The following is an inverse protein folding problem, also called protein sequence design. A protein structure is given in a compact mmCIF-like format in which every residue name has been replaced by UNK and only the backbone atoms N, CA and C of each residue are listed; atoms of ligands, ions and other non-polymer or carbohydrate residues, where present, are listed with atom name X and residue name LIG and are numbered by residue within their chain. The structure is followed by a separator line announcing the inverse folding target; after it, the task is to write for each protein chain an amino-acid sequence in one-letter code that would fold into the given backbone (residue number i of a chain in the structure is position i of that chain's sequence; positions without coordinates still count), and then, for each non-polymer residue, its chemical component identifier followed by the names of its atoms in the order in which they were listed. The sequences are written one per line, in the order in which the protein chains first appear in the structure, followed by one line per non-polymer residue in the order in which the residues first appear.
data_IF_536857947287
#
_entry.id   IF_536857947287
#
_cell.length_a   1.000
_cell.length_b   1.000
_cell.length_c   1.000
_cell.angle_alpha   90.00
_cell.angle_beta   90.00
_cell.angle_gamma   90.00
#
_symmetry.space_group_name_H-M   'P 1'
#
loop_
_entity.id
_entity.type
_entity.pdbx_description
1 polymer ?
#
# COMPACT_ATOMS: atom_id res chain seq x y z
N UNK A 1 -9.68 26.19 -0.80
CA UNK A 1 -9.98 26.02 0.10
C UNK A 1 -12.00 25.70 0.21
N UNK A 2 -12.03 27.02 -0.74
CA UNK A 2 -13.57 26.84 -1.48
C UNK A 2 -14.17 25.63 -2.43
N UNK A 3 -13.72 25.07 -2.95
CA UNK A 3 -14.09 24.26 -4.39
C UNK A 3 -14.28 22.77 -3.62
N UNK A 4 -13.19 21.90 -2.89
CA UNK A 4 -13.32 21.07 -2.00
C UNK A 4 -14.97 20.41 -1.50
N UNK A 5 -15.56 21.70 -0.66
CA UNK A 5 -16.35 21.86 0.38
C UNK A 5 -18.09 21.46 -0.97
N UNK A 6 -18.21 22.38 -2.13
CA UNK A 6 -19.29 21.92 -2.81
C UNK A 6 -19.31 20.47 -3.59
N UNK A 7 -18.01 19.88 -3.70
CA UNK A 7 -18.00 18.56 -4.09
C UNK A 7 -18.79 17.22 -3.22
N UNK A 8 -18.45 17.46 -2.02
CA UNK A 8 -18.86 16.91 -0.42
C UNK A 8 -20.54 17.23 -0.28
N UNK A 9 -20.99 18.24 -0.36
CA UNK A 9 -22.00 18.50 -0.29
C UNK A 9 -23.29 18.16 -1.10
N UNK A 10 -22.99 18.17 -2.69
CA UNK A 10 -23.50 17.38 -3.59
C UNK A 10 -23.74 15.94 -3.24
N UNK A 11 -23.09 15.04 -2.90
CA UNK A 11 -23.01 13.40 -2.52
C UNK A 11 -23.65 13.55 -1.81
N UNK A 12 -23.69 14.25 -0.48
CA UNK A 12 -24.55 14.14 0.99
C UNK A 12 -25.87 14.37 0.32
N UNK A 13 -26.02 15.34 -0.09
CA UNK A 13 -27.32 16.16 -1.04
C UNK A 13 -27.88 14.80 -1.85
N UNK A 14 -27.14 13.97 -2.41
CA UNK A 14 -27.87 12.85 -3.25
C UNK A 14 -28.28 11.69 -2.87
N UNK A 15 -27.45 11.50 -1.88
CA UNK A 15 -27.83 10.35 -0.89
C UNK A 15 -29.36 10.63 -0.01
N UNK A 16 -28.66 11.76 0.62
CA UNK A 16 -29.89 12.52 1.19
C UNK A 16 -31.62 12.23 0.23
N UNK A 17 -31.85 12.17 -1.00
CA UNK A 17 -33.11 12.30 -1.35
C UNK A 17 -33.10 10.98 -1.97
N UNK A 18 -32.86 9.94 -2.13
CA UNK A 18 -33.16 8.46 -1.40
C UNK A 18 -34.00 7.77 -0.69
N UNK A 19 -34.00 8.32 0.88
CA UNK A 19 -34.58 8.35 1.57
C UNK A 19 -36.28 7.72 1.65
N UNK A 20 -36.99 7.82 0.36
CA UNK A 20 -38.11 7.56 0.09
C UNK A 20 -38.58 6.34 -0.47
N UNK A 21 -37.58 4.72 -0.01
CA UNK A 21 -38.22 4.08 -0.40
C UNK A 21 -38.62 3.01 0.17
N UNK A 22 -39.92 2.86 0.12
CA UNK A 22 -40.98 2.09 1.57
C UNK A 22 -40.00 0.61 1.86
N UNK A 23 -40.38 0.71 2.80
CA UNK A 23 -39.79 -1.13 3.70
C UNK A 23 -40.86 -1.56 3.33
N UNK A 24 -40.36 -3.10 1.99
CA UNK A 24 -40.85 -4.08 2.45
C UNK A 24 -40.34 -5.26 3.21
N UNK A 25 -41.08 -5.89 4.49
CA UNK A 25 -40.33 -6.74 4.94
C UNK A 25 -40.65 -8.05 4.38
N UNK A 26 -39.38 -8.76 3.85
CA UNK A 26 -39.61 -9.75 3.75
C UNK A 26 -38.84 -10.52 4.46
N UNK A 27 -39.66 -12.22 4.71
CA UNK A 27 -39.23 -12.51 5.87
C UNK A 27 -37.51 -13.55 5.44
N UNK A 28 -36.74 -13.93 6.63
CA UNK A 28 -35.23 -13.51 6.42
C UNK A 28 -35.27 -15.51 6.44
N UNK A 29 -34.85 -15.69 5.04
CA UNK A 29 -33.77 -16.92 4.50
C UNK A 29 -33.39 -16.64 3.47
N UNK A 30 -33.64 -15.67 2.69
CA UNK A 30 -33.16 -15.63 1.36
C UNK A 30 -31.59 -14.57 0.89
N UNK A 31 -31.22 -14.21 2.53
CA UNK A 31 -29.83 -13.48 2.55
C UNK A 31 -28.83 -14.81 1.75
N UNK A 32 -28.49 -15.47 2.87
CA UNK A 32 -27.42 -16.63 2.37
C UNK A 32 -27.73 -17.44 1.11
N UNK A 33 -28.62 -17.64 0.72
CA UNK A 33 -28.76 -18.37 -0.85
C UNK A 33 -28.26 -17.23 -1.74
N UNK A 34 -28.07 -15.68 -1.55
CA UNK A 34 -28.07 -15.02 -2.61
C UNK A 34 -26.40 -14.91 -2.78
N UNK A 35 -25.83 -14.85 -1.40
CA UNK A 35 -24.43 -14.82 -1.05
C UNK A 35 -23.52 -15.92 -1.84
N UNK A 36 -24.03 -16.76 -1.68
CA UNK A 36 -23.64 -18.74 -1.35
C UNK A 36 -23.77 -18.65 -3.46
N UNK A 37 -24.57 -18.26 -4.14
CA UNK A 37 -25.00 -18.02 -5.60
C UNK A 37 -23.69 -17.16 -5.89
N UNK A 38 -23.11 -15.94 -5.34
CA UNK A 38 -22.95 -14.89 -5.96
C UNK A 38 -21.44 -15.44 -5.68
N UNK A 39 -21.05 -15.75 -5.13
CA UNK A 39 -19.28 -16.65 -4.96
C UNK A 39 -19.19 -17.57 -5.95
N UNK A 40 -20.09 -18.67 -6.09
CA UNK A 40 -20.03 -19.94 -6.80
C UNK A 40 -19.94 -19.21 -8.17
N UNK A 41 -20.58 -18.18 -9.06
CA UNK A 41 -20.67 -17.77 -10.30
C UNK A 41 -19.46 -16.58 -10.04
N UNK A 42 -18.42 -16.52 -9.31
CA UNK A 42 -17.41 -15.61 -9.69
C UNK A 42 -16.23 -17.11 -9.31
N UNK A 43 -16.48 -17.81 -8.59
CA UNK A 43 -15.54 -18.83 -9.20
C UNK A 43 -15.65 -19.47 -10.21
N UNK A 44 -16.40 -19.68 -10.93
CA UNK A 44 -16.72 -20.64 -12.26
C UNK A 44 -16.39 -19.20 -13.32
N UNK A 45 -16.73 -17.87 -13.03
CA UNK A 45 -16.02 -17.26 -14.14
C UNK A 45 -14.48 -17.06 -14.21
N UNK A 46 -14.39 -17.40 -12.97
CA UNK A 46 -12.66 -17.58 -12.73
C UNK A 46 -11.90 -18.37 -13.04
N UNK A 47 -12.18 -19.58 -13.31
CA UNK A 47 -12.36 -21.07 -13.65
C UNK A 47 -12.27 -20.75 -15.13
N UNK A 48 -13.28 -20.65 -15.93
CA UNK A 48 -13.76 -20.15 -17.37
C UNK A 48 -12.45 -19.38 -18.14
N UNK A 49 -12.16 -18.00 -17.29
CA UNK A 49 -10.82 -17.60 -17.68
C UNK A 49 -9.29 -18.08 -18.06
N UNK A 50 -9.33 -19.20 -16.95
CA UNK A 50 -8.22 -19.81 -16.97
C UNK A 50 -8.44 -20.95 -17.44
N UNK A 51 -9.12 -21.54 -17.72
CA UNK A 51 -9.75 -22.81 -19.31
C UNK A 51 -9.61 -22.22 -20.48
N UNK A 52 -10.21 -21.17 -20.72
CA UNK A 52 -9.94 -20.63 -22.30
C UNK A 52 -8.77 -20.12 -22.36
N UNK A 53 -7.49 -19.67 -21.26
CA UNK A 53 -6.45 -18.82 -21.31
C UNK A 53 -5.59 -19.86 -22.07
N UNK A 54 -4.89 -19.15 -23.66
CA UNK A 54 -3.82 -19.95 -24.45
C UNK A 54 -2.51 -20.14 -23.41
N UNK A 55 -2.54 -19.33 -21.90
CA UNK A 55 -1.58 -19.85 -21.53
C UNK A 55 -1.79 -19.85 -20.30
N UNK A 56 -0.41 -19.71 -19.00
CA UNK A 56 -1.10 -19.93 -17.78
C UNK A 56 -1.45 -18.68 -17.38
N UNK A 57 -2.79 -18.63 -16.79
CA UNK A 57 -3.48 -17.20 -16.55
C UNK A 57 -4.29 -17.99 -15.22
N UNK A 58 -4.63 -16.73 -14.00
CA UNK A 58 -5.36 -17.23 -13.23
C UNK A 58 -6.22 -16.00 -13.18
N UNK A 59 -7.30 -15.88 -12.33
CA UNK A 59 -8.66 -15.07 -12.57
C UNK A 59 -9.05 -14.87 -10.86
N UNK A 60 -9.62 -13.69 -11.04
CA UNK A 60 -9.82 -13.13 -9.85
C UNK A 60 -10.96 -12.30 -9.98
N UNK A 61 -12.95 -12.82 -10.23
CA UNK A 61 -14.07 -12.22 -10.38
C UNK A 61 -14.45 -11.65 -9.60
N UNK A 62 -14.66 -10.50 -9.43
CA UNK A 62 -15.98 -9.58 -8.00
C UNK A 62 -17.20 -10.90 -7.95
N UNK A 63 -17.43 -11.05 -6.30
CA UNK A 63 -18.81 -11.45 -6.39
C UNK A 63 -19.99 -11.27 -6.79
N UNK A 64 -20.73 -10.13 -6.90
CA UNK A 64 -20.79 -8.70 -7.90
C UNK A 64 -20.11 -7.41 -7.89
N UNK A 65 -20.60 -6.43 -9.01
CA UNK A 65 -20.18 -5.25 -8.98
C UNK A 65 -20.03 -4.91 -7.34
N UNK A 66 -18.83 -4.43 -7.46
CA UNK A 66 -18.54 -3.48 -6.11
C UNK A 66 -18.04 -4.14 -4.89
N UNK A 67 -18.60 -5.53 -4.92
CA UNK A 67 -18.20 -6.58 -3.77
C UNK A 67 -16.73 -7.47 -4.12
N UNK A 68 -15.48 -6.82 -4.48
CA UNK A 68 -14.77 -7.40 -4.32
C UNK A 68 -14.43 -8.41 -3.13
N UNK A 69 -13.72 -9.38 -2.99
CA UNK A 69 -13.53 -10.30 -1.87
C UNK A 69 -12.70 -9.60 -0.84
N UNK A 70 -11.49 -8.70 -0.88
CA UNK A 70 -10.41 -8.06 0.14
C UNK A 70 -10.74 -6.50 -0.36
N UNK A 71 -10.62 -5.41 0.74
CA UNK A 71 -10.55 -4.51 1.17
C UNK A 71 -9.55 -3.83 0.27
N UNK A 72 -8.16 -4.30 -0.61
CA UNK A 72 -7.33 -3.73 -1.66
C UNK A 72 -7.27 -4.67 -2.65
N UNK A 73 -6.73 -4.42 -3.70
CA UNK A 73 -6.35 -5.25 -4.60
C UNK A 73 -5.34 -6.35 -5.02
N UNK A 74 -4.33 -5.97 -4.18
CA UNK A 74 -3.05 -6.57 -3.26
C UNK A 74 -3.00 -7.72 -3.05
N UNK A 75 -3.97 -7.25 -2.07
CA UNK A 75 -4.50 -8.58 -0.84
C UNK A 75 -5.11 -9.71 -1.82
N UNK A 76 -6.10 -9.40 -2.67
CA UNK A 76 -7.01 -10.56 -3.61
C UNK A 76 -5.77 -11.13 -4.01
N UNK A 77 -4.53 -10.27 -5.07
CA UNK A 77 -3.95 -11.16 -5.62
C UNK A 77 -2.57 -11.97 -4.77
N UNK A 78 -2.50 -11.93 -3.89
CA UNK A 78 -2.20 -12.90 -2.91
C UNK A 78 -2.68 -13.93 -2.85
N UNK A 79 -4.16 -14.24 -2.85
CA UNK A 79 -4.85 -15.72 -3.21
C UNK A 79 -4.46 -16.65 -4.43
N UNK A 80 -3.51 -16.04 -5.45
CA UNK A 80 -2.85 -16.57 -6.75
C UNK A 80 -1.36 -17.04 -6.26
N UNK A 81 -1.29 -18.41 -6.80
CA UNK A 81 -0.34 -19.06 -6.09
C UNK A 81 0.99 -18.77 -6.61
N UNK A 82 1.96 -18.36 -5.93
CA UNK A 82 3.60 -17.59 -7.17
C UNK A 82 3.37 -16.16 -6.82
N UNK A 83 2.29 -15.89 -6.50
CA UNK A 83 1.93 -13.88 -5.95
C UNK A 83 2.40 -13.77 -4.54
N UNK A 84 3.13 -12.78 -4.21
CA UNK A 84 3.28 -12.23 -3.13
C UNK A 84 2.98 -11.06 -3.25
N UNK A 85 3.07 -10.11 -1.87
CA UNK A 85 2.71 -9.06 -1.83
C UNK A 85 3.51 -8.37 -0.53
N UNK A 86 4.12 -6.54 -1.13
CA UNK A 86 4.46 -5.78 -0.35
C UNK A 86 3.75 -4.76 0.48
N UNK A 87 3.34 -4.65 1.67
CA UNK A 87 2.51 -3.98 2.19
C UNK A 87 3.49 -2.64 2.98
N UNK A 88 2.67 -1.58 2.81
CA UNK A 88 3.02 -0.10 3.35
C UNK A 88 2.00 0.38 4.37
N UNK A 89 2.33 1.26 5.38
CA UNK A 89 1.27 1.39 6.45
C UNK A 89 -0.27 0.46 6.51
N UNK A 90 0.50 -1.29 6.29
CA UNK A 90 -0.58 -2.25 7.13
C UNK A 90 -1.37 -2.64 5.41
N UNK A 91 -1.48 -1.99 4.13
CA UNK A 91 -2.34 -2.21 3.29
C UNK A 91 -0.90 -2.54 2.30
N UNK A 92 -1.37 -3.78 1.21
CA UNK A 92 -0.68 -4.47 -0.23
C UNK A 92 -0.73 -3.15 -1.15
N UNK A 93 0.66 -2.86 -1.54
CA UNK A 93 0.96 -1.79 -2.06
C UNK A 93 1.49 -2.22 -3.58
N UNK A 94 2.62 -3.67 -3.33
CA UNK A 94 3.36 -3.91 -4.98
C UNK A 94 3.15 -5.70 -4.65
N UNK A 95 3.38 -5.87 -5.81
CA UNK A 95 3.01 -7.50 -6.26
C UNK A 95 4.40 -7.97 -6.61
N UNK A 96 5.00 -8.97 -6.22
CA UNK A 96 6.41 -9.70 -6.65
C UNK A 96 5.28 -11.77 -7.52
N UNK A 97 5.61 -11.60 -8.26
CA UNK A 97 4.98 -12.69 -9.03
C UNK A 97 6.37 -13.69 -9.80
N UNK A 98 6.37 -15.07 -9.14
CA UNK A 98 7.06 -16.12 -9.66
C UNK A 98 8.39 -15.23 -8.87
N UNK A 99 8.96 -14.43 -7.85
CA UNK A 99 10.00 -14.00 -7.43
C UNK A 99 10.39 -12.72 -8.20
N UNK A 100 9.72 -12.43 -9.17
CA UNK A 100 9.77 -11.61 -10.05
C UNK A 100 9.08 -9.96 -9.57
N UNK A 101 10.25 -8.91 -9.05
CA UNK A 101 9.82 -8.21 -8.34
C UNK A 101 8.76 -6.95 -8.87
N UNK A 102 8.18 -5.84 -8.33
CA UNK A 102 7.46 -5.37 -9.11
C UNK A 102 7.25 -4.56 -10.65
N UNK A 103 8.76 -4.11 -10.41
CA UNK A 103 9.13 -3.35 -11.63
C UNK A 103 9.75 -4.75 -12.82
N UNK A 104 9.03 -5.38 -12.68
CA UNK A 104 9.55 -6.85 -13.73
C UNK A 104 8.26 -7.35 -14.20
N UNK A 105 6.81 -6.70 -13.57
CA UNK A 105 5.13 -6.81 -13.73
C UNK A 105 4.91 -6.10 -14.34
N UNK A 106 4.32 -6.25 -15.28
CA UNK A 106 3.21 -5.20 -16.32
C UNK A 106 1.96 -5.09 -15.92
N UNK A 107 1.58 -3.96 -15.05
CA UNK A 107 0.13 -3.78 -14.61
C UNK A 107 -0.71 -2.70 -15.35
N UNK A 108 -1.68 -3.88 -16.08
CA UNK A 108 -2.94 -2.51 -17.24
C UNK A 108 -4.30 -2.38 -16.00
N UNK A 109 -4.85 -1.42 -16.87
CA UNK A 109 -6.20 -1.46 -16.36
C UNK A 109 -6.94 -1.21 -17.49
N UNK A 110 -8.13 -2.12 -17.35
CA UNK A 110 -8.95 -2.15 -18.73
C UNK A 110 -7.87 -2.44 -19.86
N UNK A 111 -6.91 -3.27 -20.20
CA UNK A 111 -6.02 -2.75 -21.11
C UNK A 111 -5.02 -2.50 -21.52
N UNK A 112 -4.86 -1.02 -20.73
CA UNK A 112 -3.88 0.12 -20.68
C UNK A 112 -2.86 0.18 -19.64
N UNK A 113 -1.88 0.58 -20.15
CA UNK A 113 -0.95 0.87 -18.70
C UNK A 113 -1.08 2.30 -18.83
N UNK A 114 -1.31 2.54 -17.33
CA UNK A 114 -1.67 3.53 -16.60
C UNK A 114 -0.36 4.42 -16.16
N UNK A 115 -0.49 5.34 -16.08
CA UNK A 115 1.06 5.95 -15.82
C UNK A 115 1.10 5.81 -13.85
N UNK A 116 2.03 5.98 -13.72
CA UNK A 116 2.40 5.79 -11.86
C UNK A 116 3.15 6.92 -11.32
N UNK A 117 2.89 7.08 -10.17
CA UNK A 117 3.39 8.20 -9.19
C UNK A 117 4.71 7.82 -9.00
N UNK A 118 5.72 6.96 -9.00
CA UNK A 118 6.92 6.32 -8.60
C UNK A 118 7.32 6.91 -10.74
N UNK A 119 8.82 6.77 -10.79
CA UNK A 119 9.87 7.11 -11.85
C UNK A 119 10.09 5.69 -11.92
N UNK A 120 9.86 4.39 -11.41
CA UNK A 120 9.86 2.79 -11.30
C UNK A 120 8.66 2.43 -12.86
N UNK A 121 8.93 1.62 -13.06
CA UNK A 121 7.79 0.44 -13.73
C UNK A 121 6.80 -0.11 -12.62
N UNK A 122 7.02 -0.40 -11.59
CA UNK A 122 6.12 -0.91 -10.62
C UNK A 122 4.90 -0.03 -10.61
N UNK A 123 3.70 -0.60 -10.17
CA UNK A 123 2.33 0.05 -10.23
C UNK A 123 1.74 -0.24 -8.46
N UNK A 124 1.17 0.84 -8.09
CA UNK A 124 1.23 1.03 -6.45
C UNK A 124 -0.64 0.62 -6.35
N UNK A 125 -0.77 -0.73 -6.30
CA UNK A 125 -2.03 -0.90 -6.10
C UNK A 125 -2.90 -0.46 -4.96
N UNK A 126 -2.50 -0.05 -3.80
CA UNK A 126 -2.95 1.11 -2.95
C UNK A 126 -3.82 2.48 -3.70
N UNK A 127 -3.53 2.93 -4.87
CA UNK A 127 -3.92 4.06 -5.66
C UNK A 127 -5.17 3.49 -6.12
N UNK A 128 -5.84 2.30 -6.14
CA UNK A 128 -6.64 1.81 -6.67
C UNK A 128 -8.16 1.22 -5.65
N UNK A 129 -9.26 1.62 -5.92
CA UNK A 129 -10.42 0.86 -4.58
C UNK A 129 -10.68 -0.35 -5.46
N UNK A 130 -10.96 -1.35 -4.64
CA UNK A 130 -11.30 -2.70 -4.61
C UNK A 130 -12.53 -2.40 -5.56
N UNK A 131 -13.56 -1.43 -4.89
CA UNK A 131 -14.91 -1.70 -5.32
C UNK A 131 -14.75 -0.91 -6.68
N UNK A 132 -13.92 -0.33 -7.58
CA UNK A 132 -14.03 -0.06 -8.88
C UNK A 132 -13.40 -1.34 -9.76
N UNK A 133 -13.45 -2.06 -9.54
CA UNK A 133 -13.00 -4.07 -9.95
C UNK A 133 -13.80 -4.79 -9.97
N UNK A 134 -13.88 -5.23 -11.30
CA UNK A 134 -14.82 -6.07 -11.56
C UNK A 134 -14.34 -7.39 -12.14
N UNK A 135 -13.37 -7.53 -12.04
CA UNK A 135 -12.04 -8.79 -12.22
C UNK A 135 -10.44 -8.20 -12.23
N UNK A 136 -9.87 -9.22 -12.23
CA UNK A 136 -8.03 -9.22 -12.44
C UNK A 136 -7.62 -10.33 -13.09
N UNK A 137 -7.21 -10.53 -14.04
CA UNK A 137 -6.83 -11.38 -14.74
C UNK A 137 -5.40 -11.26 -14.41
N UNK A 138 -4.26 -12.45 -14.41
CA UNK A 138 -2.90 -12.14 -14.17
C UNK A 138 -2.04 -13.37 -14.82
N UNK A 139 -2.06 -12.89 -16.18
CA UNK A 139 -0.94 -14.09 -16.97
C UNK A 139 0.63 -13.87 -16.73
N UNK A 140 0.73 -15.00 -16.53
CA UNK A 140 1.88 -15.72 -16.35
C UNK A 140 2.95 -16.21 -17.21
N UNK A 141 2.25 -16.33 -18.61
CA UNK A 141 2.81 -16.44 -19.65
C UNK A 141 2.80 -15.14 -20.66
N UNK A 142 3.74 -14.77 -21.50
CA UNK A 142 3.43 -13.74 -22.44
C UNK A 142 2.52 -14.42 -24.06
N UNK A 143 2.10 -13.56 -24.87
CA UNK A 143 1.36 -14.23 -25.60
C UNK A 143 1.95 -12.52 -26.42
N UNK A 144 2.07 -13.50 -28.21
CA UNK A 144 1.91 -11.78 -29.47
C UNK A 144 1.37 -10.69 -29.12
N UNK A 145 -0.18 -11.58 -28.62
CA UNK A 145 -1.00 -10.15 -28.67
C UNK A 145 -1.05 -9.03 -27.47
N UNK A 146 -0.23 -9.26 -26.32
CA UNK A 146 -0.05 -8.65 -25.25
C UNK A 146 1.14 -7.87 -25.20
N UNK A 147 1.18 -6.73 -24.79
CA UNK A 147 1.93 -5.42 -24.27
C UNK A 147 2.84 -6.56 -23.82
N UNK A 148 4.41 -6.34 -24.66
CA UNK A 148 5.86 -6.49 -23.83
C UNK A 148 6.34 -5.58 -22.55
N UNK A 149 6.76 -6.42 -21.92
CA UNK A 149 7.70 -5.63 -20.42
C UNK A 149 7.60 -6.95 -19.58
N UNK A 150 6.05 -7.54 -19.56
CA UNK A 150 6.05 -8.24 -18.33
C UNK A 150 6.99 -9.37 -18.32
N UNK A 151 8.13 -9.72 -17.60
CA UNK A 151 8.96 -10.82 -17.65
C UNK A 151 8.32 -11.72 -16.75
N UNK A 152 7.78 -11.08 -15.63
CA UNK A 152 6.87 -11.91 -13.92
C UNK A 152 5.45 -12.29 -14.65
N UNK A 153 5.04 -11.19 -15.27
CA UNK A 153 3.80 -11.09 -15.53
C UNK A 153 3.15 -10.11 -16.30
N UNK A 154 2.10 -10.30 -16.75
CA UNK A 154 0.77 -9.11 -17.01
C UNK A 154 -0.39 -9.23 -16.48
N UNK A 155 -0.31 -8.43 -15.44
CA UNK A 155 -1.79 -7.88 -14.81
C UNK A 155 -3.06 -7.30 -15.30
N UNK A 156 -3.84 -7.56 -15.86
CA UNK A 156 -4.83 -6.99 -16.56
C UNK A 156 -6.10 -6.30 -15.49
N UNK A 157 -6.46 -5.77 -14.70
CA UNK A 157 -7.31 -4.94 -13.48
C UNK A 157 -8.54 -4.65 -15.24
N UNK A 158 -9.87 -5.26 -14.49
CA UNK A 158 -10.87 -5.00 -15.61
C UNK A 158 -12.17 -4.28 -14.79
N UNK A 159 -12.95 -3.10 -14.64
CA UNK A 159 -13.56 -2.21 -14.15
C UNK A 159 -14.85 -2.75 -14.68
N UNK A 160 -15.86 -2.48 -14.02
CA UNK A 160 -17.09 -2.98 -14.36
C UNK A 160 -17.82 -1.70 -16.05
N UNK A 161 -18.58 -2.42 -16.68
CA UNK A 161 -19.24 -1.73 -17.78
C UNK A 161 -20.63 -1.89 -17.90
N UNK A 162 -21.06 -0.77 -18.33
CA UNK A 162 -22.53 -1.10 -17.93
C UNK A 162 -23.08 -1.92 -18.93
N UNK A 163 -22.87 -2.35 -20.29
CA UNK A 163 -23.41 -3.27 -21.23
C UNK A 163 -23.75 -4.30 -20.56
N UNK A 164 -22.40 -4.38 -19.70
CA UNK A 164 -21.84 -6.39 -18.63
C UNK A 164 -23.34 -6.60 -17.82
N UNK A 165 -24.30 -5.49 -17.58
CA UNK A 165 -24.89 -5.29 -16.44
C UNK A 165 -26.39 -5.22 -17.21
N UNK A 166 -26.61 -4.61 -18.11
CA UNK A 166 -27.82 -4.92 -18.87
C UNK A 166 -28.95 -4.25 -18.74
N UNK A 167 -28.73 -3.74 -17.38
CA UNK A 167 -29.73 -3.42 -16.50
C UNK A 167 -29.66 -2.01 -15.93
N UNK A 168 -30.70 -0.96 -15.20
CA UNK A 168 -30.85 -0.16 -14.06
C UNK A 168 -30.33 -1.51 -12.65
N UNK A 169 -29.10 -0.72 -12.11
CA UNK A 169 -28.18 -1.52 -10.81
C UNK A 169 -27.66 -0.43 -10.06
N UNK A 170 -27.87 0.03 -8.75
CA UNK A 170 -27.46 1.07 -7.76
C UNK A 170 -27.33 0.31 -6.50
N UNK A 171 -26.10 0.24 -6.35
CA UNK A 171 -25.26 -0.32 -4.98
C UNK A 171 -25.01 0.79 -4.24
N UNK A 172 -25.01 1.23 -2.89
CA UNK A 172 -24.12 1.72 -1.80
C UNK A 172 -23.48 0.72 -1.35
N UNK A 173 -22.35 0.83 -0.07
CA UNK A 173 -21.62 0.41 0.95
C UNK A 173 -21.03 1.17 1.70
N UNK A 174 -21.68 1.06 3.10
CA UNK A 174 -20.72 1.49 3.69
C UNK A 174 -20.12 0.81 4.87
N UNK A 175 -19.05 0.90 5.38
CA UNK A 175 -17.70 0.19 6.16
C UNK A 175 -17.42 1.51 6.83
N UNK A 176 -16.96 0.69 8.01
CA UNK A 176 -16.23 0.97 9.28
C UNK A 176 -14.88 -0.06 9.57
N UNK A 177 -13.75 0.71 9.99
CA UNK A 177 -12.47 -0.37 9.74
C UNK A 177 -11.74 0.64 11.79
N UNK A 178 -11.95 -0.67 12.19
CA UNK A 178 -11.15 -0.39 13.47
C UNK A 178 -9.48 -1.06 13.89
N UNK A 179 -8.61 -0.32 13.97
CA UNK A 179 -7.62 -0.03 14.31
C UNK A 179 -7.33 -0.19 15.47
N UNK A 180 -6.61 -1.61 15.68
CA UNK A 180 -6.49 -2.00 17.37
C UNK A 180 -5.43 -0.90 18.11
N UNK A 181 -4.31 -1.02 17.58
CA UNK A 181 -3.28 -0.05 17.52
C UNK A 181 -3.13 1.35 18.06
N UNK A 182 -3.98 1.66 16.96
CA UNK A 182 -4.46 3.46 17.15
C UNK A 182 -5.62 3.78 17.68
N UNK A 183 -6.06 2.71 17.89
CA UNK A 183 -7.79 2.87 18.82
C UNK A 183 -9.13 3.62 17.40
N UNK A 184 -8.37 3.76 16.74
CA UNK A 184 -9.31 4.61 15.98
C UNK A 184 -9.96 4.01 14.97
N UNK A 185 -11.28 4.66 14.53
CA UNK A 185 -12.30 3.90 13.90
C UNK A 185 -12.57 4.80 12.42
N UNK A 186 -12.28 4.51 11.19
CA UNK A 186 -12.33 4.86 9.92
C UNK A 186 -13.26 4.44 9.10
N UNK A 187 -14.01 5.45 8.76
CA UNK A 187 -15.29 5.61 7.43
C UNK A 187 -14.59 4.65 6.07
N UNK A 188 -15.23 4.06 5.25
CA UNK A 188 -15.77 3.81 4.00
C UNK A 188 -16.34 3.94 3.81
N UNK A 189 -16.91 4.64 2.15
CA UNK A 189 -18.02 4.81 1.31
C UNK A 189 -18.02 4.54 0.08
N UNK A 190 -18.89 3.54 -0.08
CA UNK A 190 -18.82 3.42 -2.16
C UNK A 190 -20.13 3.09 -2.51
N UNK A 191 -20.17 3.17 -3.99
CA UNK A 191 -21.13 2.99 -4.61
C UNK A 191 -21.38 3.34 -5.78
N UNK A 192 -22.18 2.53 -7.00
CA UNK A 192 -21.77 3.16 -7.78
C UNK A 192 -23.57 2.76 -8.72
N UNK A 193 -23.50 3.53 -9.70
CA UNK A 193 -24.82 3.75 -10.60
C UNK A 193 -25.05 3.30 -11.69
N UNK A 194 -25.42 2.07 -12.71
CA UNK A 194 -25.16 1.60 -14.02
C UNK A 194 -26.95 1.45 -14.26
N UNK A 195 -27.03 2.08 -15.33
CA UNK A 195 -28.35 1.86 -16.05
C UNK A 195 -27.76 1.77 -18.11
N UNK A 196 -28.74 0.65 -19.05
CA UNK A 196 -28.68 1.09 -20.31
C UNK A 196 -30.03 1.97 -20.88
N UNK A 197 -29.91 2.49 -21.50
CA UNK A 197 -31.15 3.18 -22.43
C UNK A 197 -31.43 3.16 -23.93
N UNK A 198 -32.08 3.23 -24.34
CA UNK A 198 -32.86 2.94 -25.91
C UNK A 198 -32.65 1.95 -26.48
N UNK A 199 -32.99 1.13 -25.69
CA UNK A 199 -32.88 -0.65 -26.17
C UNK A 199 -31.42 -0.96 -26.25
N UNK A 200 -30.86 -1.23 -24.93
CA UNK A 200 -29.31 -1.04 -24.96
C UNK A 200 -28.49 -0.42 -26.18
N UNK A 201 -28.84 0.22 -26.40
CA UNK A 201 -27.49 1.71 -27.41
C UNK A 201 -26.76 2.45 -26.35
N UNK A 202 -27.19 2.77 -25.30
CA UNK A 202 -26.45 3.60 -24.30
C UNK A 202 -26.50 2.91 -22.94
N UNK A 203 -25.21 2.94 -22.90
CA UNK A 203 -24.45 2.63 -21.47
C UNK A 203 -23.95 3.57 -20.62
N UNK A 204 -24.42 3.39 -19.41
CA UNK A 204 -23.71 4.85 -18.48
C UNK A 204 -23.60 4.24 -16.99
N UNK A 205 -22.32 4.22 -16.94
CA UNK A 205 -21.98 4.06 -15.40
C UNK A 205 -21.18 4.58 -14.47
N UNK A 206 -21.34 5.07 -13.72
CA UNK A 206 -20.85 5.88 -12.61
C UNK A 206 -20.43 5.54 -11.24
N UNK A 207 -18.60 5.01 -10.75
CA UNK A 207 -18.76 4.63 -9.39
C UNK A 207 -17.62 6.10 -8.74
N UNK A 208 -17.55 5.72 -7.34
CA UNK A 208 -17.06 6.52 -6.56
C UNK A 208 -16.97 5.68 -5.17
N UNK A 209 -15.78 5.83 -4.78
CA UNK A 209 -15.43 4.90 -3.38
C UNK A 209 -14.38 5.89 -2.88
N UNK A 210 -14.41 6.07 -1.51
CA UNK A 210 -13.88 6.88 -0.43
C UNK A 210 -13.54 6.51 0.98
N UNK A 211 -12.21 6.03 1.03
CA UNK A 211 -11.71 5.33 2.16
C UNK A 211 -10.83 6.38 2.92
N UNK A 212 -10.83 6.43 4.23
CA UNK A 212 -10.02 6.73 5.31
C UNK A 212 -9.63 5.73 6.06
N UNK A 213 -8.17 5.64 6.40
CA UNK A 213 -7.75 4.48 7.11
C UNK A 213 -6.75 5.78 8.06
N UNK A 214 -6.40 5.31 9.39
CA UNK A 214 -5.80 5.67 10.57
C UNK A 214 -4.73 4.68 11.21
N UNK A 215 -4.17 4.37 11.10
CA UNK A 215 -3.02 3.17 11.37
C UNK A 215 -1.56 3.96 12.64
N UNK A 216 -1.98 2.87 13.60
CA UNK A 216 -0.32 2.84 14.19
C UNK A 216 0.17 2.12 14.16
N UNK A 217 1.66 1.91 13.97
CA UNK A 217 2.92 0.99 13.93
C UNK A 217 4.07 1.02 15.23
N UNK A 218 4.19 0.16 15.61
CA UNK A 218 5.06 0.00 16.99
C UNK A 218 5.66 -0.79 16.28
N UNK A 219 7.07 -0.04 15.83
CA UNK A 219 8.30 -0.88 15.27
C UNK A 219 9.62 -1.08 16.01
N UNK A 220 10.28 -1.99 16.03
CA UNK A 220 12.00 -1.99 16.06
C UNK A 220 12.46 -2.24 14.78
N UNK A 221 13.74 -1.28 15.12
CA UNK A 221 14.32 -1.44 13.40
C UNK A 221 15.90 -0.95 13.76
N UNK A 222 16.29 -1.90 12.81
CA UNK A 222 18.11 -1.57 12.17
C UNK A 222 17.96 -1.73 11.28
N UNK A 223 19.04 -0.56 10.90
CA UNK A 223 19.74 0.00 9.60
C UNK A 223 20.54 -0.64 8.73
N UNK A 224 20.92 -2.01 9.48
CA UNK A 224 21.43 -3.05 9.01
C UNK A 224 22.71 -3.74 9.96
N UNK A 225 23.09 -4.51 9.49
CA UNK A 225 24.23 -5.14 10.48
C UNK A 225 25.63 -4.50 9.18
N UNK A 226 26.69 -4.44 10.37
CA UNK A 226 28.02 -4.18 9.43
C UNK A 226 29.04 -5.05 10.09
N UNK A 227 29.75 -5.51 8.92
CA UNK A 227 30.90 -6.36 9.19
C UNK A 227 31.91 -5.86 9.63
N UNK A 228 32.79 -6.24 10.37
CA UNK A 228 34.10 -5.83 11.37
C UNK A 228 34.48 -4.44 11.75
N UNK A 229 33.22 -3.75 12.31
CA UNK A 229 33.43 -2.54 12.91
C UNK A 229 34.54 -2.19 13.48
N UNK A 230 35.55 -2.79 13.97
CA UNK A 230 36.49 -1.88 14.80
C UNK A 230 36.44 -2.56 16.28
N UNK A 231 35.66 -3.17 16.74
CA UNK A 231 35.52 -3.60 18.05
C UNK A 231 36.92 -3.47 18.45
N UNK A 232 37.38 -3.45 19.32
CA UNK A 232 38.83 -3.83 19.99
C UNK A 232 38.58 -5.52 20.25
N UNK A 233 39.80 -6.07 19.82
CA UNK A 233 40.04 -7.62 20.46
C UNK A 233 40.17 -7.90 21.26
N UNK A 234 40.40 -6.97 22.60
CA UNK A 234 40.49 -7.28 24.06
C UNK A 234 39.06 -7.11 24.36
N UNK A 235 37.85 -6.48 23.91
CA UNK A 235 36.52 -5.96 24.40
C UNK A 235 35.81 -6.96 23.81
N UNK A 236 36.33 -7.82 22.55
CA UNK A 236 35.97 -9.51 21.86
C UNK A 236 35.49 -9.98 23.15
N UNK A 237 34.61 -11.21 23.80
CA UNK A 237 34.89 -11.93 24.11
C UNK A 237 33.59 -12.86 23.43
N UNK A 238 34.20 -13.17 22.33
CA UNK A 238 33.63 -14.51 21.82
C UNK A 238 33.61 -16.14 22.05
N UNK A 239 34.03 -16.52 22.85
CA UNK A 239 34.41 -17.70 23.85
C UNK A 239 34.58 -18.78 22.93
N UNK A 240 34.73 -18.91 21.41
CA UNK A 240 34.78 -19.44 20.45
C UNK A 240 36.03 -19.25 19.64
N UNK A 241 36.70 -18.20 19.81
CA UNK A 241 38.11 -17.56 18.82
C UNK A 241 37.45 -17.67 17.54
N UNK A 242 36.74 -16.52 17.16
CA UNK A 242 36.28 -16.48 15.79
C UNK A 242 37.50 -15.39 15.33
N UNK A 243 37.88 -15.92 14.26
CA UNK A 243 39.15 -15.54 13.77
C UNK A 243 38.85 -14.41 12.49
N UNK A 244 37.91 -13.49 13.11
CA UNK A 244 38.03 -12.20 12.82
C UNK A 244 36.66 -11.89 12.22
N UNK A 245 35.53 -12.27 11.83
CA UNK A 245 33.67 -11.86 10.82
C UNK A 245 32.98 -11.48 12.36
N UNK A 246 33.25 -10.22 12.41
CA UNK A 246 31.44 -10.59 13.82
C UNK A 246 30.85 -9.13 12.98
N UNK A 247 29.65 -9.53 12.93
CA UNK A 247 28.43 -8.76 12.53
C UNK A 247 27.58 -8.02 13.75
N UNK A 248 27.73 -6.69 14.00
CA UNK A 248 26.97 -5.93 14.92
C UNK A 248 26.09 -4.77 14.34
N UNK A 249 24.66 -4.60 14.90
CA UNK A 249 23.65 -4.32 14.54
C UNK A 249 24.43 -2.33 13.78
N UNK A 250 24.08 -1.89 13.54
CA UNK A 250 24.41 -0.62 13.04
C UNK A 250 23.84 0.47 14.22
N UNK A 251 22.28 0.41 14.53
CA UNK A 251 21.64 0.89 15.01
C UNK A 251 20.41 -0.01 15.39
N UNK A 252 20.02 0.33 16.67
CA UNK A 252 18.60 -0.11 16.89
C UNK A 252 17.60 0.75 17.88
N UNK A 253 16.08 1.13 16.82
CA UNK A 253 15.84 2.12 16.67
C UNK A 253 14.29 1.71 17.47
N UNK A 254 13.76 2.20 18.12
CA UNK A 254 12.10 1.77 18.95
C UNK A 254 11.74 3.22 18.26
N UNK A 255 10.52 3.18 17.34
CA UNK A 255 9.56 3.58 16.77
C UNK A 255 7.97 3.59 16.70
N UNK A 256 7.81 4.71 16.69
CA UNK A 256 5.89 4.82 16.54
C UNK A 256 5.69 5.86 15.80
N UNK A 257 4.76 5.06 14.56
CA UNK A 257 4.11 5.88 12.86
C UNK A 257 3.05 5.77 13.20
N UNK A 258 2.16 7.07 13.42
CA UNK A 258 1.04 7.49 12.94
C UNK A 258 0.78 7.80 11.85
N UNK A 259 -0.17 7.24 10.87
CA UNK A 259 -0.05 7.15 9.69
C UNK A 259 -1.72 7.62 9.10
N UNK A 260 -2.16 8.45 8.72
CA UNK A 260 -3.67 8.64 7.80
C UNK A 260 -3.71 8.74 6.28
N UNK A 261 -4.34 8.10 5.91
CA UNK A 261 -4.29 7.68 4.47
C UNK A 261 -6.03 7.86 3.96
N UNK A 262 -5.55 8.93 2.83
CA UNK A 262 -7.42 8.87 2.28
C UNK A 262 -7.14 9.02 1.08
N UNK A 263 -8.49 8.32 0.35
CA UNK A 263 -8.19 8.02 -0.58
C UNK A 263 -9.78 7.89 -1.49
N UNK A 264 -9.87 9.10 -2.54
CA UNK A 264 -11.52 8.79 -3.13
C UNK A 264 -10.90 8.68 -4.31
N UNK A 265 -11.73 7.92 -5.14
CA UNK A 265 -11.29 7.12 -6.46
C UNK A 265 -13.20 7.63 -7.57
N UNK A 266 -12.65 7.67 -8.27
CA UNK A 266 -14.31 7.73 -9.59
C UNK A 266 -13.86 6.84 -10.87
N UNK A 267 -14.89 6.52 -11.08
CA UNK A 267 -14.81 5.86 -12.25
C UNK A 267 -16.00 6.00 -13.28
N UNK A 268 -15.61 6.83 -14.28
CA UNK A 268 -16.76 7.05 -15.01
C UNK A 268 -16.74 5.92 -16.73
N UNK A 269 -17.95 5.22 -17.23
CA UNK A 269 -17.93 4.78 -18.22
C UNK A 269 -19.03 4.68 -18.94
N UNK A 270 -18.93 4.99 -20.76
CA UNK A 270 -19.89 5.39 -21.17
C UNK A 270 -19.76 4.58 -22.47
N UNK A 271 -21.00 3.57 -23.00
CA UNK A 271 -20.67 2.71 -24.07
C UNK A 271 -21.90 3.27 -24.84
N UNK A 272 -21.78 2.94 -26.49
CA UNK A 272 -22.73 3.08 -27.49
C UNK A 272 -22.81 2.01 -28.82
N UNK A 273 -23.91 1.35 -28.44
CA UNK A 273 -23.70 0.79 -29.94
C UNK A 273 -24.32 1.37 -30.92
N UNK A 274 -23.49 1.67 -31.89
CA UNK A 274 -23.55 2.14 -32.65
C UNK A 274 -24.25 1.71 -34.05
N UNK A 275 -24.23 0.68 -33.78
CA UNK A 275 -24.71 -0.70 -34.70
C UNK A 275 -24.70 -1.99 -33.93
N UNK A 276 -25.59 -2.83 -34.71
CA UNK A 276 -25.27 -4.12 -33.94
C UNK A 276 -23.64 -4.61 -33.82
N UNK A 277 -22.96 -4.33 -35.06
CA UNK A 277 -21.47 -4.76 -35.34
C UNK A 277 -20.64 -3.74 -34.40
N UNK A 278 -20.74 -2.23 -33.96
CA UNK A 278 -19.84 -1.86 -33.59
C UNK A 278 -20.23 -1.15 -32.07
N UNK A 279 -19.35 -1.26 -31.32
CA UNK A 279 -19.45 -0.62 -30.25
C UNK A 279 -18.32 0.59 -29.76
N UNK A 280 -18.95 1.44 -29.11
CA UNK A 280 -17.94 2.56 -28.32
C UNK A 280 -17.66 2.74 -27.28
N UNK A 281 -16.43 2.57 -26.64
CA UNK A 281 -16.66 2.89 -25.19
C UNK A 281 -15.56 3.98 -24.64
N UNK A 282 -16.08 4.80 -24.07
CA UNK A 282 -15.32 6.16 -23.33
C UNK A 282 -15.14 5.71 -21.74
N UNK A 283 -14.14 5.56 -21.50
CA UNK A 283 -14.04 5.60 -19.69
C UNK A 283 -12.85 6.84 -19.68
N UNK A 284 -13.63 6.58 -17.61
CA UNK A 284 -12.35 7.89 -17.43
C UNK A 284 -12.24 7.17 -15.81
N UNK A 285 -11.34 7.18 -15.55
CA UNK A 285 -10.56 6.87 -14.05
C UNK A 285 -9.66 8.15 -13.15
N UNK A 286 -10.64 8.73 -12.19
CA UNK A 286 -9.61 9.43 -11.56
C UNK A 286 -9.13 8.82 -9.63
N UNK A 287 -8.35 9.02 -9.32
CA UNK A 287 -7.99 8.60 -8.07
C UNK A 287 -6.98 10.06 -7.23
N UNK A 288 -7.23 9.98 -6.30
CA UNK A 288 -6.55 11.17 -5.24
C UNK A 288 -6.72 10.10 -3.87
N UNK A 289 -5.29 10.00 -3.35
CA UNK A 289 -4.96 9.20 -2.75
C UNK A 289 -3.57 10.28 -1.71
N UNK A 290 -3.77 10.56 -0.49
CA UNK A 290 -3.15 10.87 0.32
C UNK A 290 -2.95 10.58 1.78
N UNK A 291 -1.77 10.74 1.73
CA UNK A 291 -0.61 10.14 2.90
C UNK A 291 -0.22 11.00 3.96
N UNK A 292 -0.65 11.00 5.05
CA UNK A 292 0.41 11.80 6.38
C UNK A 292 0.73 10.74 7.28
N UNK A 293 2.02 11.22 7.34
CA UNK A 293 3.01 10.46 8.43
C UNK A 293 3.70 10.98 9.44
N UNK A 294 3.23 10.80 10.77
CA UNK A 294 3.94 11.35 11.91
C UNK A 294 4.31 10.30 12.84
N UNK A 295 5.64 10.02 12.79
CA UNK A 295 6.44 9.71 13.77
C UNK A 295 7.69 9.57 14.62
N UNK A 296 7.62 9.27 15.21
CA UNK A 296 8.60 9.62 16.69
C UNK A 296 10.02 7.95 16.74
N UNK A 297 10.83 8.26 16.95
CA UNK A 297 12.09 7.35 17.11
C UNK A 297 12.98 7.48 18.48
N UNK A 298 12.81 6.44 18.96
CA UNK A 298 14.11 6.74 19.84
C UNK A 298 14.94 5.98 19.77
N UNK A 299 16.38 6.21 19.32
CA UNK A 299 17.45 5.08 18.50
C UNK A 299 19.03 5.35 19.23
N UNK A 300 19.71 4.05 18.68
CA UNK A 300 20.79 3.79 19.43
C UNK A 300 22.00 3.79 18.33
N UNK A 301 22.83 3.94 17.96
CA UNK A 301 23.76 3.87 16.92
C UNK A 301 25.07 3.14 17.85
N UNK A 302 25.66 2.08 17.50
CA UNK A 302 26.71 1.49 17.44
C UNK A 302 27.91 1.64 16.92
N UNK A 303 29.06 2.25 17.59
CA UNK A 303 30.50 2.79 17.06
C UNK A 303 31.11 2.01 17.58
N UNK A 304 31.88 0.25 16.21
CA UNK A 304 33.00 -0.37 17.24
C UNK A 304 34.06 0.16 18.13
N UNK A 305 34.88 0.75 17.85
CA UNK A 305 35.86 1.64 18.76
C UNK A 305 35.52 2.28 20.15
N UNK A 306 34.22 2.29 19.94
CA UNK A 306 33.30 2.80 21.86
C UNK A 306 32.76 1.32 21.72
N UNK A 307 33.40 0.25 21.48
CA UNK A 307 32.47 -1.24 22.28
C UNK A 307 32.85 -1.44 23.13
N UNK A 308 32.51 -1.87 24.23
CA UNK A 308 33.07 -2.56 25.00
C UNK A 308 32.38 -4.21 25.62
N UNK A 309 32.76 -5.03 26.11
CA UNK A 309 32.10 -6.73 27.03
C UNK A 309 31.42 -7.33 25.38
N UNK A 310 31.71 -7.03 24.18
CA UNK A 310 31.09 -7.57 23.19
C UNK A 310 31.15 -9.40 23.10
N UNK A 311 30.04 -9.67 23.12
CA UNK A 311 29.60 -10.82 22.86
C UNK A 311 28.90 -11.47 21.82
N UNK A 312 29.50 -11.94 21.17
CA UNK A 312 28.94 -12.73 19.85
C UNK A 312 28.12 -14.51 19.51
N UNK A 313 27.14 -14.60 18.97
CA UNK A 313 26.92 -16.22 18.74
C UNK A 313 27.80 -17.00 18.07
N UNK A 314 27.66 -18.07 17.71
CA UNK A 314 28.20 -19.02 16.98
C UNK A 314 28.03 -19.12 15.25
N UNK A 315 27.70 -17.60 15.08
CA UNK A 315 27.82 -17.22 13.64
C UNK A 315 28.69 -15.72 13.76
N UNK A 316 29.02 -15.38 14.65
CA UNK A 316 30.15 -13.88 14.76
C UNK A 316 29.23 -12.91 14.98
N UNK A 317 27.51 -13.10 15.40
CA UNK A 317 26.41 -12.09 15.68
C UNK A 317 27.33 -11.61 16.80
N UNK A 318 26.98 -10.50 17.10
CA UNK A 318 27.13 -9.51 17.82
C UNK A 318 25.62 -9.39 18.77
N UNK A 319 25.78 -10.12 20.04
CA UNK A 319 24.32 -10.24 21.01
C UNK A 319 24.29 -9.67 22.30
N UNK A 320 25.01 -9.24 22.23
CA UNK A 320 25.11 -8.18 23.79
C UNK A 320 26.68 -7.27 23.67
N UNK A 321 26.13 -6.11 23.84
CA UNK A 321 27.41 -5.25 23.57
C UNK A 321 26.90 -3.88 24.65
N UNK A 322 28.18 -3.22 25.14
CA UNK A 322 28.01 -2.36 25.86
C UNK A 322 29.32 -1.24 24.96
N UNK A 323 28.64 0.05 25.22
CA UNK A 323 28.96 0.90 24.48
C UNK A 323 29.32 2.17 25.61
N UNK A 324 30.46 2.21 25.94
CA UNK A 324 30.52 3.57 26.89
C UNK A 324 30.58 5.28 26.78
N UNK A 325 31.32 5.20 25.44
CA UNK A 325 31.21 6.22 24.75
C UNK A 325 30.73 6.62 23.14
N UNK A 326 30.86 7.83 23.01
CA UNK A 326 29.97 8.26 21.76
C UNK A 326 28.62 8.99 21.46
N UNK A 327 28.08 9.65 20.51
CA UNK A 327 26.72 9.47 20.44
C UNK A 327 25.77 8.73 20.04
N UNK A 328 25.66 7.83 20.81
CA UNK A 328 24.95 6.48 21.39
C UNK A 328 23.24 6.62 21.16
N UNK A 329 22.79 7.70 21.59
CA UNK A 329 21.33 8.05 21.56
C UNK A 329 20.53 9.02 21.03
N UNK A 330 19.52 8.97 19.65
CA UNK A 330 19.10 10.35 19.51
C UNK A 330 17.81 9.78 19.47
N UNK A 331 17.23 11.20 19.44
CA UNK A 331 15.08 11.30 19.31
C UNK A 331 15.32 12.04 17.95
N UNK A 332 14.58 11.19 16.88
CA UNK A 332 13.54 11.75 16.17
C UNK A 332 12.51 12.11 16.03
N UNK A 333 11.81 12.88 15.29
CA UNK A 333 10.70 13.39 15.18
C UNK A 333 10.33 13.85 13.51
N UNK A 334 9.68 12.93 12.91
CA UNK A 334 9.37 13.08 11.33
C UNK A 334 8.30 13.09 10.88
N UNK A 335 7.65 14.05 9.83
CA UNK A 335 6.71 14.01 9.21
C UNK A 335 6.82 13.79 8.02
N UNK A 336 5.86 13.19 7.39
CA UNK A 336 6.06 12.77 6.35
C UNK A 336 4.73 13.35 5.46
N UNK A 337 4.33 13.79 3.89
CA UNK A 337 3.28 14.00 3.71
C UNK A 337 3.45 13.88 2.14
N UNK A 338 2.27 13.05 1.87
CA UNK A 338 2.09 12.45 -0.16
C UNK A 338 1.04 12.86 -0.41
N UNK A 339 0.71 13.48 -1.52
CA UNK A 339 -0.42 13.45 -2.27
C UNK A 339 -0.21 13.38 -3.75
N UNK A 340 -0.87 12.39 -4.52
CA UNK A 340 -1.23 11.24 -4.92
C UNK A 340 -1.99 11.23 -6.04
N UNK A 341 -2.24 12.20 -7.12
CA UNK A 341 -3.31 12.28 -7.92
C UNK A 341 -3.31 11.62 -9.47
N UNK A 342 -3.77 11.06 -9.64
CA UNK A 342 -3.83 10.10 -11.22
C UNK A 342 -5.20 10.22 -11.76
N UNK A 343 -4.96 10.69 -13.08
CA UNK A 343 -6.27 10.57 -14.54
C UNK A 343 -6.11 10.06 -14.97
N UNK A 344 -6.62 9.02 -15.90
CA UNK A 344 -7.05 8.53 -16.80
C UNK A 344 -8.39 8.24 -18.05
N UNK A 345 -8.00 8.48 -19.06
CA UNK A 345 -8.94 8.93 -20.00
C UNK A 345 -8.93 7.60 -21.27
N UNK A 346 -9.80 6.83 -21.56
CA UNK A 346 -9.41 5.66 -22.92
C UNK A 346 -11.13 6.02 -23.91
N UNK A 347 -10.69 5.94 -24.92
CA UNK A 347 -11.44 5.68 -25.69
C UNK A 347 -11.69 4.35 -26.76
N UNK A 348 -12.69 3.32 -26.52
CA UNK A 348 -12.11 2.19 -27.09
C UNK A 348 -13.40 2.12 -28.59
N UNK A 349 -13.18 1.51 -29.48
CA UNK A 349 -13.98 1.20 -30.86
C UNK A 349 -13.80 -0.22 -30.79
N UNK A 350 -14.76 -1.27 -31.08
CA UNK A 350 -14.73 -2.49 -31.07
C UNK A 350 -15.80 -3.12 -32.45
N UNK A 351 -15.57 -3.41 -33.47
CA UNK A 351 -16.25 -3.27 -34.73
C UNK A 351 -15.97 -4.76 -35.11
N UNK A 352 -17.07 -5.47 -35.39
CA UNK A 352 -17.48 -6.85 -36.08
C UNK A 352 -17.66 -6.22 -37.58
N UNK A 353 -16.49 -6.26 -38.50
CA UNK A 353 -16.67 -5.80 -40.09
C UNK A 353 -17.73 -6.28 -40.52
N UNK A 354 -16.68 -8.33 -40.17
CA UNK A 354 -17.74 -9.47 -41.03
C UNK A 354 -17.62 -11.10 -39.80
N UNK A 355 -18.11 -11.44 -39.79
CA UNK A 355 -17.98 -12.78 -39.42
C UNK A 355 -16.60 -13.40 -38.87
N UNK A 356 -16.05 -12.77 -39.95
CA UNK A 356 -14.38 -13.45 -39.71
C UNK A 356 -13.84 -12.24 -39.76
N UNK A 357 -13.76 -11.09 -39.25
CA UNK A 357 -12.97 -9.85 -39.28
C UNK A 357 -13.67 -8.70 -38.47
N UNK A 358 -12.62 -8.98 -37.00
CA UNK A 358 -13.24 -7.75 -35.83
C UNK A 358 -12.07 -6.88 -35.76
N UNK A 359 -12.05 -5.52 -35.87
CA UNK A 359 -11.09 -4.22 -35.83
C UNK A 359 -11.36 -3.59 -34.47
N UNK A 360 -10.21 -3.89 -33.67
CA UNK A 360 -10.53 -3.29 -32.39
C UNK A 360 -9.45 -1.72 -32.40
N UNK A 361 -10.15 -0.94 -31.98
CA UNK A 361 -9.05 0.47 -32.23
C UNK A 361 -9.19 1.12 -30.29
N UNK A 362 -8.06 1.18 -29.78
CA UNK A 362 -7.66 2.05 -28.55
C UNK A 362 -7.03 3.16 -28.55
N UNK A 363 -7.21 4.28 -27.85
CA UNK A 363 -6.73 5.41 -27.43
C UNK A 363 -7.13 5.30 -26.00
N UNK A 364 -5.68 5.70 -25.45
CA UNK A 364 -5.74 6.36 -24.21
C UNK A 364 -4.56 7.36 -23.84
N UNK A 365 -5.15 8.16 -22.59
CA UNK A 365 -4.11 9.18 -22.01
C UNK A 365 -4.21 9.18 -20.59
N UNK A 366 -3.28 8.86 -19.87
CA UNK A 366 -3.14 9.26 -18.33
C UNK A 366 -1.92 10.17 -17.75
N UNK A 367 -1.69 10.56 -16.88
CA UNK A 367 -1.00 10.75 -16.06
C UNK A 367 -1.18 10.96 -14.89
N UNK A 368 -0.27 10.78 -13.85
CA UNK A 368 -0.05 10.83 -12.26
C UNK A 368 0.91 11.82 -11.98
N UNK A 369 0.39 12.73 -10.67
CA UNK A 369 1.50 13.77 -10.67
C UNK A 369 1.05 13.12 -8.42
N UNK A 370 2.78 13.03 -8.19
CA UNK A 370 3.14 12.93 -6.55
C UNK A 370 3.82 14.46 -6.29
N UNK A 371 2.89 15.03 -5.11
CA UNK A 371 3.15 16.45 -4.50
C UNK A 371 3.37 15.82 -3.18
N UNK A 372 3.87 17.15 -2.60
CA UNK A 372 3.41 17.27 -1.03
C UNK A 372 2.12 17.69 -0.43
N UNK A 373 1.49 17.21 -0.04
CA UNK A 373 0.23 17.66 0.92
C UNK A 373 0.50 19.28 1.40
N UNK A 374 -0.01 19.97 1.16
CA UNK A 374 0.26 20.99 2.31
C UNK A 374 1.49 21.97 2.17
N UNK A 375 2.67 21.66 1.34
CA UNK A 375 4.08 22.19 1.23
C UNK A 375 5.18 21.75 2.17
N UNK A 376 4.77 20.57 3.07
CA UNK A 376 5.10 20.15 4.11
C UNK A 376 6.38 19.13 3.64
N UNK A 377 5.83 18.09 2.64
CA UNK A 377 6.85 17.09 2.30
C UNK A 377 7.46 16.41 3.51
N UNK A 378 8.53 15.87 3.50
CA UNK A 378 9.60 15.24 4.26
C UNK A 378 10.46 15.95 5.59
N UNK A 379 9.92 16.47 6.55
CA UNK A 379 10.73 16.86 7.49
C UNK A 379 10.84 15.92 8.50
N UNK A 380 12.16 16.30 9.03
CA UNK A 380 13.17 15.74 10.32
C UNK A 380 13.52 16.49 11.07
N UNK A 381 13.57 16.31 12.76
CA UNK A 381 14.11 17.04 13.72
C UNK A 381 14.62 15.92 14.13
N UNK A 382 16.08 16.09 14.57
CA UNK A 382 17.05 14.88 15.83
C UNK A 382 17.65 16.02 16.44
N UNK A 383 17.32 15.40 17.69
CA UNK A 383 18.52 15.32 18.49
C UNK A 383 19.54 14.61 19.07
N UNK A 384 20.20 14.22 19.45
CA UNK A 384 21.43 13.56 19.59
C UNK A 384 22.11 13.99 20.49
N UNK A 385 22.43 12.56 21.77
CA UNK A 385 23.44 13.19 23.18
C UNK A 385 24.14 11.75 23.10
N UNK A 386 25.63 12.09 23.72
CA UNK A 386 25.94 10.72 24.48
C UNK A 386 25.67 10.38 25.21
N UNK A 387 25.88 9.12 25.67
CA UNK A 387 25.30 8.12 26.69
C UNK A 387 26.15 6.34 26.72
N UNK A 388 25.99 5.69 27.60
CA UNK A 388 26.05 4.89 27.60
C UNK A 388 25.30 3.72 27.42
N UNK A 389 24.90 2.58 26.73
CA UNK A 389 24.55 1.75 26.08
C UNK A 389 24.72 0.11 26.16
N UNK A 390 23.63 -0.26 26.64
CA UNK A 390 24.03 -1.82 26.69
C UNK A 390 22.78 -2.22 25.70
N UNK A 391 22.96 -3.28 24.55
CA UNK A 391 22.02 -3.83 23.87
C UNK A 391 22.51 -5.50 23.75
N UNK A 392 21.30 -5.48 24.20
CA UNK A 392 21.16 -7.25 24.16
C UNK A 392 19.82 -8.35 23.26
N UNK A 393 20.49 -8.88 23.20
CA UNK A 393 19.54 -9.78 22.00
C UNK A 393 19.48 -11.36 22.59
N UNK A 394 18.63 -12.23 22.71
CA UNK A 394 19.04 -13.38 23.06
C UNK A 394 18.30 -14.34 22.34
N UNK A 395 18.24 -13.89 21.01
CA UNK A 395 17.55 -14.80 20.01
C UNK A 395 16.38 -15.08 20.64
N UNK A 396 15.39 -14.42 20.96
CA UNK A 396 14.06 -14.11 21.00
C UNK A 396 13.53 -12.90 20.05
N UNK A 397 12.16 -12.64 20.41
CA UNK A 397 11.36 -11.86 19.34
C UNK A 397 12.28 -9.64 19.19
N UNK A 398 12.86 -9.86 20.08
CA UNK A 398 12.99 -8.34 20.00
C UNK A 398 13.88 -8.38 20.63
N UNK A 399 15.86 -7.98 20.48
CA UNK A 399 16.04 -6.90 21.35
C UNK A 399 15.90 -6.19 22.40
N UNK A 400 16.66 -5.65 22.98
CA UNK A 400 16.75 -4.75 24.17
C UNK A 400 17.56 -3.77 24.80
N UNK A 401 17.26 -2.47 24.62
CA UNK A 401 19.33 -1.59 25.38
C UNK A 401 18.00 -1.42 26.61
N UNK A 402 19.14 -0.59 26.98
CA UNK A 402 19.15 0.18 28.29
C UNK A 402 20.39 0.78 28.83
N UNK A 403 20.28 2.15 28.82
CA UNK A 403 20.73 3.22 29.00
C UNK A 403 21.32 3.31 30.27
N UNK A 404 22.65 3.60 30.59
CA UNK A 404 23.58 3.55 32.27
C UNK A 404 24.16 4.99 32.59
N UNK A 405 22.88 6.00 32.09
CA UNK A 405 23.23 7.34 33.27
C UNK A 405 22.71 7.53 34.14
N UNK A 406 23.38 7.94 35.17
CA UNK A 406 22.76 8.31 36.47
C UNK A 406 22.93 10.02 36.46
N UNK A 407 22.46 10.72 37.34
CA UNK A 407 22.29 12.25 37.58
C UNK A 407 23.75 12.66 37.91
N UNK A 408 24.30 11.45 38.11
CA UNK A 408 25.88 11.86 39.40
C UNK A 408 26.45 11.78 37.57
N UNK A 409 26.43 11.04 36.79
CA UNK A 409 27.67 10.64 35.74
C UNK A 409 28.46 12.33 34.90
N UNK A 410 29.33 11.87 34.49
CA UNK A 410 30.12 13.25 33.94
C UNK A 410 30.46 12.63 32.50
N UNK A 411 29.96 13.40 31.96
CA UNK A 411 30.41 13.14 30.17
C UNK A 411 31.84 14.53 30.08
N UNK A 412 32.33 13.63 29.25
CA UNK A 412 33.89 14.08 28.90
C UNK A 412 33.62 14.83 27.53
N UNK A 413 33.30 16.31 27.25
CA UNK A 413 32.87 16.61 25.94
C UNK A 413 34.10 16.71 25.05
N UNK A 414 34.40 16.90 24.15
CA UNK A 414 35.25 16.84 22.87
C UNK A 414 36.49 17.38 23.20
N UNK A 415 36.58 18.30 23.75
CA UNK A 415 37.15 19.48 24.29
C UNK A 415 38.14 18.92 25.60
N UNK A 416 37.67 17.90 26.16
CA UNK A 416 38.63 17.22 27.45
C UNK A 416 37.84 18.00 28.64
N UNK A 417 36.40 18.61 28.43
CA UNK A 417 36.08 19.35 29.51
C UNK A 417 34.93 18.20 30.55
N UNK A 418 35.42 17.65 31.57
CA UNK A 418 33.82 16.80 32.25
C UNK A 418 32.97 17.64 32.90
N UNK A 419 31.90 17.65 32.35
CA UNK A 419 30.61 18.28 32.97
C UNK A 419 30.01 17.04 33.21
N UNK A 420 28.76 17.51 34.70
CA UNK A 420 27.76 17.01 34.73
C UNK A 420 26.35 16.55 33.97
N UNK A 421 25.58 15.71 33.41
CA UNK A 421 24.70 15.27 32.84
C UNK A 421 23.95 16.36 32.68
N UNK A 422 23.42 16.77 34.06
CA UNK A 422 22.66 18.24 34.08
C UNK A 422 22.99 19.62 33.37
N UNK A 423 24.05 19.47 33.20
CA UNK A 423 24.50 20.50 32.34
C UNK A 423 24.29 20.33 31.14
N UNK A 424 24.18 19.47 30.10
CA UNK A 424 22.90 19.21 29.11
C UNK A 424 21.85 19.03 28.55
N UNK A 425 21.41 18.83 30.18
CA UNK A 425 19.88 19.13 30.36
C UNK A 425 19.30 20.52 30.06
N UNK A 426 20.11 21.52 31.03
CA UNK A 426 19.86 22.74 30.74
C UNK A 426 19.50 24.14 29.47
N UNK A 427 18.65 23.92 29.31
CA UNK A 427 17.45 24.96 28.38
C UNK A 427 18.14 25.72 27.66
N UNK A 428 18.99 26.28 29.04
CA UNK A 428 20.23 27.60 28.47
C UNK A 428 21.40 27.45 27.88
N UNK A 429 21.92 26.33 28.09
CA UNK A 429 23.24 25.81 27.89
C UNK A 429 22.90 25.13 26.20
N UNK A 430 21.73 24.44 25.75
CA UNK A 430 21.56 24.14 24.21
C UNK A 430 21.14 25.52 23.31
#
# INVERSE_FOLDING_TARGET
MYKKKMLTSAVLAAIASMSGVQQSYAEGNVIEEIAVMGMRSSLERSMDIKRDGSGVVDAISAEDIGKFPDQNVAESLQRITGVSIDRSGGEGQYITVRGFGPQFNTVLVNGRQIASEDQSRAFSFDTLASELVSGIAVHKTSSATMQSGGVGSTVNITTARPFDIGEFKAVGSVKAHYDENSEETSPEFSGFVSNTFADDKFGVLFAVSQKNAKTRLNQAETDGWLENVGIPTDELNDGLGHDGNTFTPRNYDSKVTFEERKRTNANLVLQFAASDTLELTFDALYSDFDITTDSTSYGHWFTGPNIENAITDANGTVVDLYQEEGLATDFHAKTFDRLTESKSFGFNADWDVSDNLNLKFDVSHSEAERSANNGGGNQLSLIGYANRVRFQSDGAILPWTSEFQSANDFIEDGDGVVRPVSDYLDPANG
#
